data_IF_205304329721
#
_entry.id   IF_205304329721
#
_cell.length_a   1.000
_cell.length_b   1.000
_cell.length_c   1.000
_cell.angle_alpha   90.00
_cell.angle_beta   90.00
_cell.angle_gamma   90.00
#
_symmetry.space_group_name_H-M   'P 1'
#
loop_
_entity.id
_entity.type
_entity.pdbx_description
1 polymer ?
#
# COMPACT_ATOMS: atom_id res chain seq x y z
N UNK A 1 4.82 -36.23 0.51
CA UNK A 1 5.27 -35.03 0.50
C UNK A 1 4.29 -33.97 0.03
N UNK A 2 4.09 -33.09 0.38
CA UNK A 2 2.89 -31.99 -0.18
C UNK A 2 4.20 -31.27 -0.70
N UNK A 3 4.12 -30.81 -1.75
CA UNK A 3 4.53 -29.44 -1.84
C UNK A 3 3.91 -28.41 -1.80
N UNK A 4 3.73 -27.60 -0.84
CA UNK A 4 3.34 -26.52 -0.80
C UNK A 4 4.06 -25.57 -1.86
N UNK A 5 3.25 -25.45 -2.89
CA UNK A 5 4.19 -24.38 -3.87
C UNK A 5 4.25 -23.24 -3.09
N UNK A 6 4.81 -22.80 -2.62
CA UNK A 6 5.49 -21.05 -2.24
C UNK A 6 5.52 -20.47 -3.90
N UNK A 7 4.88 -19.28 -3.57
CA UNK A 7 5.02 -18.44 -4.97
C UNK A 7 6.58 -18.40 -4.59
N UNK A 8 7.11 -17.67 -5.77
CA UNK A 8 8.81 -17.09 -6.17
C UNK A 8 8.50 -15.63 -5.45
N UNK A 9 10.08 -15.37 -5.37
CA UNK A 9 9.78 -13.70 -5.01
C UNK A 9 9.55 -12.87 -6.00
N UNK A 10 9.68 -12.75 -7.07
CA UNK A 10 9.33 -12.57 -8.53
C UNK A 10 7.61 -12.40 -8.61
N UNK A 11 6.96 -12.97 -8.21
CA UNK A 11 5.90 -13.33 -8.18
C UNK A 11 4.95 -12.75 -7.07
N UNK A 12 5.51 -12.47 -5.93
CA UNK A 12 5.50 -11.87 -4.43
C UNK A 12 5.58 -10.49 -5.17
N UNK A 13 6.53 -10.26 -6.25
CA UNK A 13 6.99 -8.41 -6.22
C UNK A 13 6.33 -8.03 -7.65
N UNK A 14 5.43 -9.11 -8.21
CA UNK A 14 4.41 -8.46 -9.18
C UNK A 14 3.29 -7.87 -8.05
N UNK A 15 2.48 -9.26 -7.49
CA UNK A 15 1.11 -8.36 -6.67
C UNK A 15 1.17 -7.47 -6.24
N UNK A 16 2.64 -7.11 -5.68
CA UNK A 16 2.64 -6.32 -4.28
C UNK A 16 2.51 -4.76 -5.67
N UNK A 17 3.70 -5.01 -6.32
CA UNK A 17 3.52 -4.15 -7.49
C UNK A 17 2.25 -3.50 -7.76
N UNK A 18 0.90 -4.55 -8.44
CA UNK A 18 0.03 -4.01 -8.70
C UNK A 18 -1.05 -3.59 -7.60
N UNK A 19 -0.70 -3.91 -6.46
CA UNK A 19 -1.49 -3.31 -5.34
C UNK A 19 -0.89 -2.25 -4.85
N UNK A 20 0.44 -1.92 -4.98
CA UNK A 20 0.77 -0.70 -5.21
C UNK A 20 0.75 0.51 -5.62
N UNK A 21 0.31 0.03 -7.16
CA UNK A 21 -0.29 0.83 -8.35
C UNK A 21 -1.56 1.56 -7.60
N UNK A 22 -2.77 0.25 -7.22
CA UNK A 22 -4.17 0.37 -6.71
C UNK A 22 -3.78 1.98 -5.39
N UNK A 23 -2.95 1.19 -4.24
CA UNK A 23 -2.96 2.07 -3.24
C UNK A 23 -2.90 3.80 -3.50
N UNK A 24 -1.65 3.90 -4.85
CA UNK A 24 -1.24 5.32 -4.83
C UNK A 24 -2.31 5.57 -5.72
N UNK A 25 -3.18 5.14 -6.59
CA UNK A 25 -4.48 6.12 -7.25
C UNK A 25 -5.53 6.43 -6.08
N UNK A 26 -5.64 5.50 -5.24
CA UNK A 26 -6.52 5.98 -3.92
C UNK A 26 -5.87 7.01 -3.38
N UNK A 27 -4.55 6.87 -3.34
CA UNK A 27 -4.11 7.91 -2.74
C UNK A 27 -3.99 9.79 -2.86
N UNK A 28 -3.87 9.36 -4.53
CA UNK A 28 -3.89 10.65 -5.17
C UNK A 28 -5.19 10.99 -5.19
N UNK A 29 -6.01 10.28 -5.30
CA UNK A 29 -7.32 10.88 -5.31
C UNK A 29 -7.87 11.49 -4.19
N UNK A 30 -7.39 10.96 -3.12
CA UNK A 30 -7.60 11.50 -1.54
C UNK A 30 -7.04 12.49 -1.30
N UNK A 31 -5.79 12.63 -1.63
CA UNK A 31 -4.50 13.60 -1.90
C UNK A 31 -5.11 15.15 -2.65
N UNK A 32 -6.23 14.68 -3.78
CA UNK A 32 -6.48 15.94 -4.37
C UNK A 32 -7.93 16.54 -3.95
N UNK A 33 -8.83 15.50 -3.19
CA UNK A 33 -10.44 15.49 -2.74
C UNK A 33 -10.19 16.60 -1.78
N UNK A 34 -8.74 15.92 -0.73
CA UNK A 34 -8.78 16.73 0.57
C UNK A 34 -8.17 18.12 -0.27
N UNK A 35 -7.48 18.06 -0.94
CA UNK A 35 -6.85 19.50 -1.08
C UNK A 35 -8.05 21.13 -1.58
N UNK A 36 -9.12 20.44 -2.03
CA UNK A 36 -10.35 20.70 -2.84
C UNK A 36 -11.30 20.67 -1.54
N UNK A 37 -10.89 20.52 -0.45
CA UNK A 37 -12.37 20.25 0.66
C UNK A 37 -13.27 19.82 0.65
N UNK A 38 -13.40 18.96 -0.74
CA UNK A 38 -14.79 17.93 -1.08
C UNK A 38 -14.90 17.22 -0.22
N UNK A 39 -16.56 17.00 0.01
CA UNK A 39 -17.40 16.04 1.08
C UNK A 39 -17.15 14.79 0.99
N UNK A 40 -16.27 14.79 -0.25
CA UNK A 40 -15.95 12.77 -0.75
C UNK A 40 -14.07 12.76 0.19
N UNK A 41 -13.78 13.69 0.52
CA UNK A 41 -12.67 13.80 1.04
C UNK A 41 -12.17 12.65 2.13
N UNK A 42 -13.19 12.31 3.30
CA UNK A 42 -12.89 11.50 4.52
C UNK A 42 -13.29 10.76 3.59
N UNK A 43 -14.25 10.15 2.87
CA UNK A 43 -14.44 8.64 1.97
C UNK A 43 -13.22 8.23 1.36
N UNK A 44 -12.36 9.49 0.86
CA UNK A 44 -11.50 9.17 -0.04
C UNK A 44 -10.14 8.46 0.86
N UNK A 45 -10.04 9.59 1.63
CA UNK A 45 -9.02 8.88 2.79
C UNK A 45 -8.96 7.67 3.44
N UNK A 46 -10.20 7.20 3.58
CA UNK A 46 -10.62 5.79 4.30
C UNK A 46 -9.97 5.10 3.17
N UNK A 47 -10.40 5.31 1.69
CA UNK A 47 -10.32 4.31 0.74
C UNK A 47 -8.13 4.03 0.50
N UNK A 48 -7.81 4.97 0.62
CA UNK A 48 -6.16 5.05 0.45
C UNK A 48 -5.52 4.66 2.14
N UNK A 49 -6.42 4.49 2.41
CA UNK A 49 -5.95 3.82 4.10
C UNK A 49 -6.20 2.34 3.83
N UNK A 50 -7.40 1.71 3.46
CA UNK A 50 -7.98 0.47 3.58
C UNK A 50 -6.78 -0.59 2.34
N UNK A 51 -6.43 0.17 1.08
CA UNK A 51 -5.69 0.07 0.12
C UNK A 51 -3.90 0.00 0.95
N UNK A 52 -3.89 0.75 1.12
CA UNK A 52 -2.56 0.97 2.30
C UNK A 52 -2.20 -0.05 3.06
N UNK A 53 -3.47 -0.61 3.98
CA UNK A 53 -3.58 -1.85 4.80
C UNK A 53 -3.65 -3.32 3.74
N UNK A 54 -4.08 -3.48 2.97
CA UNK A 54 -4.27 -4.46 2.02
C UNK A 54 -2.52 -4.78 1.43
N UNK A 55 -1.75 -3.37 0.86
CA UNK A 55 -0.46 -3.32 0.36
C UNK A 55 0.16 -3.63 1.70
N UNK A 56 0.25 -3.55 2.35
CA UNK A 56 1.51 -4.08 3.70
C UNK A 56 1.22 -5.46 3.92
N UNK A 57 -0.48 -6.04 4.39
CA UNK A 57 -0.53 -7.45 4.59
C UNK A 57 -0.12 -8.17 3.35
N UNK A 58 0.13 -7.78 2.27
CA UNK A 58 0.94 -8.82 1.31
C UNK A 58 2.68 -8.62 1.17
N UNK A 59 2.63 -7.40 1.28
CA UNK A 59 4.12 -7.16 1.64
C UNK A 59 4.70 -8.48 2.96
N UNK A 60 4.12 -7.86 4.09
CA UNK A 60 4.38 -9.24 5.30
C UNK A 60 4.35 -10.38 4.85
N UNK A 61 3.13 -10.55 4.17
CA UNK A 61 3.03 -12.27 3.75
C UNK A 61 4.21 -12.92 2.75
N UNK A 62 4.71 -12.13 1.69
CA UNK A 62 5.36 -12.52 1.05
C UNK A 62 7.08 -12.39 1.72
N UNK A 63 7.14 -11.32 2.42
CA UNK A 63 8.56 -11.22 3.58
C UNK A 63 8.33 -12.71 4.32
N UNK A 64 7.29 -13.44 4.65
CA UNK A 64 7.38 -14.27 5.96
C UNK A 64 7.03 -15.90 4.67
N UNK A 65 6.55 -16.13 3.20
CA UNK A 65 6.80 -16.92 3.01
C UNK A 65 7.42 -17.25 1.92
N UNK A 66 8.96 -16.95 1.64
CA UNK A 66 9.64 -16.91 0.89
C UNK A 66 10.14 -16.15 0.20
N UNK A 67 10.12 -14.71 -0.02
CA UNK A 67 10.40 -13.32 -0.41
C UNK A 67 11.04 -12.73 0.11
N UNK A 68 11.29 -12.92 1.21
CA UNK A 68 12.49 -12.36 2.36
C UNK A 68 12.92 -10.81 1.96
N UNK A 69 14.66 -11.40 1.50
CA UNK A 69 15.45 -10.55 0.96
C UNK A 69 14.92 -9.32 -0.19
N UNK A 70 14.90 -10.25 -1.21
CA UNK A 70 14.69 -9.92 -2.50
C UNK A 70 13.12 -8.57 -2.58
N UNK A 71 11.97 -9.32 -1.99
CA UNK A 71 10.87 -8.30 -1.41
C UNK A 71 11.32 -7.25 -1.19
N UNK A 72 11.84 -7.37 0.19
CA UNK A 72 12.52 -6.35 0.76
C UNK A 72 13.28 -4.91 0.28
N UNK A 73 14.02 -5.69 -0.86
CA UNK A 73 15.20 -4.55 -1.03
C UNK A 73 13.98 -3.74 -2.24
N UNK A 74 13.53 -4.75 -3.12
CA UNK A 74 12.98 -3.99 -4.03
C UNK A 74 11.49 -3.20 -4.23
N UNK A 75 10.38 -3.85 -2.96
CA UNK A 75 9.48 -2.79 -2.60
C UNK A 75 9.56 -2.51 -1.03
N UNK A 76 10.19 -2.72 -0.35
CA UNK A 76 10.41 -2.02 0.48
C UNK A 76 10.36 -1.00 1.43
N UNK A 77 11.49 -0.17 0.01
CA UNK A 77 11.38 1.53 0.25
C UNK A 77 10.15 2.12 0.03
N UNK A 78 9.66 1.70 -0.90
CA UNK A 78 8.42 2.34 -2.13
C UNK A 78 6.75 2.58 -1.02
N UNK A 79 6.91 1.05 -0.33
CA UNK A 79 6.17 0.69 0.29
C UNK A 79 5.75 1.98 1.76
N UNK A 80 6.82 2.09 2.21
CA UNK A 80 7.15 2.89 3.71
C UNK A 80 6.86 4.81 3.24
N UNK A 81 7.61 4.82 2.03
CA UNK A 81 7.03 6.29 1.55
C UNK A 81 5.67 6.41 1.41
N UNK A 82 4.70 5.28 0.38
CA UNK A 82 3.48 5.46 0.34
C UNK A 82 2.99 5.09 1.93
N UNK A 83 3.34 4.48 2.79
CA UNK A 83 2.59 4.69 4.42
C UNK A 83 2.89 5.70 5.17
N UNK A 84 4.19 6.73 4.65
CA UNK A 84 4.31 8.39 5.59
C UNK A 84 3.29 9.18 4.94
N UNK A 85 3.28 8.66 3.42
CA UNK A 85 2.39 10.04 2.52
C UNK A 85 0.61 10.19 3.55
N UNK A 86 0.44 8.49 3.32
CA UNK A 86 -1.14 8.54 3.57
C UNK A 86 -1.06 8.67 5.50
N UNK A 87 0.00 8.87 6.16
CA UNK A 87 0.02 9.08 7.58
C UNK A 87 -0.30 10.52 7.44
N UNK A 88 0.57 11.52 6.63
CA UNK A 88 0.41 13.16 6.94
C UNK A 88 -0.62 13.21 6.00
N UNK A 89 -1.26 12.53 5.13
CA UNK A 89 -3.30 13.01 4.42
C UNK A 89 -3.87 13.13 5.52
N UNK A 90 -3.54 11.75 6.43
CA UNK A 90 -4.82 11.50 7.67
C UNK A 90 -4.76 12.68 8.44
N UNK A 91 -2.85 13.39 8.98
CA UNK A 91 -3.21 14.44 9.71
C UNK A 91 -4.02 15.46 9.15
N UNK A 92 -3.75 15.99 8.13
CA UNK A 92 -3.86 17.24 7.12
C UNK A 92 -5.69 17.26 7.29
N UNK A 93 -6.09 16.16 7.06
CA UNK A 93 -7.95 15.73 7.17
C UNK A 93 -8.22 16.06 8.35
N UNK A 94 -7.57 16.17 9.47
CA UNK A 94 -7.72 16.49 10.54
C UNK A 94 -7.69 17.98 11.10
N UNK A 95 -6.63 18.61 10.57
CA UNK A 95 -6.48 19.59 10.79
C UNK A 95 -7.35 20.78 10.19
N UNK A 96 -8.10 20.39 8.93
CA UNK A 96 -9.19 21.31 8.57
C UNK A 96 -10.43 21.43 9.32
#
# INVERSE_FOLDING_TARGET
>A
RSYATHKTPDEYIEEITEQFATAKDEFEIAAEETDKKSIYAADDRTAAREELDRLKLLYEGAVRNGGGEEVQRRVGHRIRELEQAVEALEKKGLED
#
